data_IF_251410276292
#
_entry.id   IF_251410276292
#
_cell.length_a   1.000
_cell.length_b   1.000
_cell.length_c   1.000
_cell.angle_alpha   90.00
_cell.angle_beta   90.00
_cell.angle_gamma   90.00
#
_symmetry.space_group_name_H-M   'P 1'
#
loop_
_entity.id
_entity.type
_entity.pdbx_description
1 polymer ?
#
# COMPACT_ATOMS: atom_id res chain seq x y z
N UNK A 1 -10.86 53.96 -6.93
CA UNK A 1 -12.08 53.03 -6.28
C UNK A 1 -12.44 52.64 -7.38
N UNK A 2 -12.17 50.97 -8.27
CA UNK A 2 -12.96 50.18 -9.01
C UNK A 2 -14.12 49.18 -8.34
N UNK A 3 -15.08 49.80 -9.08
CA UNK A 3 -16.56 49.01 -8.80
C UNK A 3 -16.07 47.54 -9.28
N UNK A 4 -16.36 46.40 -8.65
CA UNK A 4 -16.55 45.04 -9.14
C UNK A 4 -17.64 45.03 -9.58
N UNK A 5 -18.08 44.93 -10.92
CA UNK A 5 -19.10 44.16 -11.64
C UNK A 5 -20.12 43.09 -11.32
N UNK A 6 -21.74 43.34 -10.78
CA UNK A 6 -22.12 42.02 -10.12
C UNK A 6 -21.95 40.38 -11.38
N UNK A 7 -21.57 40.81 -12.39
CA UNK A 7 -21.73 39.75 -13.67
C UNK A 7 -20.06 38.79 -13.17
N UNK A 8 -19.36 39.53 -12.84
CA UNK A 8 -17.64 39.20 -12.64
C UNK A 8 -18.14 38.19 -11.21
N UNK A 9 -18.81 38.93 -10.44
CA UNK A 9 -18.91 37.68 -9.02
C UNK A 9 -19.98 36.10 -9.40
N UNK A 10 -20.74 36.36 -10.36
CA UNK A 10 -21.62 35.46 -10.59
C UNK A 10 -20.71 34.05 -11.09
N UNK A 11 -19.85 34.31 -11.92
CA UNK A 11 -18.61 33.54 -12.81
C UNK A 11 -17.91 32.95 -11.81
N UNK A 12 -17.47 33.25 -10.99
CA UNK A 12 -16.41 33.54 -9.93
C UNK A 12 -17.40 31.83 -9.12
N UNK A 13 -18.47 32.07 -8.80
CA UNK A 13 -19.68 31.10 -7.64
C UNK A 13 -20.08 29.68 -8.66
N UNK A 14 -20.06 29.93 -9.89
CA UNK A 14 -19.92 27.95 -10.30
C UNK A 14 -18.26 26.91 -10.37
N UNK A 15 -17.56 27.93 -10.35
CA UNK A 15 -15.94 26.90 -10.24
C UNK A 15 -15.37 26.54 -8.72
N UNK A 16 -16.49 26.95 -7.75
CA UNK A 16 -16.33 27.04 -6.32
C UNK A 16 -17.18 25.81 -5.87
N UNK A 17 -17.97 25.39 -6.50
CA UNK A 17 -19.10 24.18 -5.72
C UNK A 17 -18.68 22.94 -6.36
N UNK A 18 -17.85 22.54 -7.01
CA UNK A 18 -17.08 21.21 -7.00
C UNK A 18 -15.96 21.36 -5.68
N UNK A 19 -15.77 20.83 -4.58
CA UNK A 19 -15.27 20.29 -3.65
C UNK A 19 -15.36 18.69 -4.55
N UNK A 20 -14.70 18.53 -5.32
CA UNK A 20 -13.33 17.24 -5.89
C UNK A 20 -13.15 16.99 -4.56
N UNK A 21 -13.87 16.36 -3.83
CA UNK A 21 -13.60 15.93 -2.16
C UNK A 21 -12.94 14.38 -2.88
N UNK A 22 -11.90 14.09 -2.88
CA UNK A 22 -11.13 13.40 -3.20
C UNK A 22 -11.00 12.34 -1.96
N UNK A 23 -12.25 11.78 -1.84
CA UNK A 23 -11.71 11.02 -0.42
C UNK A 23 -10.49 10.01 -0.13
N UNK A 24 -9.83 10.36 0.54
CA UNK A 24 -8.39 9.18 0.26
C UNK A 24 -9.17 8.09 0.72
N UNK A 25 -8.98 7.18 -0.46
CA UNK A 25 -9.45 5.72 -0.10
C UNK A 25 -8.19 5.35 0.65
N UNK A 26 -8.40 4.78 1.90
CA UNK A 26 -7.28 3.97 2.69
C UNK A 26 -7.45 2.38 1.92
N UNK A 27 -6.11 1.92 1.32
CA UNK A 27 -6.17 0.40 0.86
C UNK A 27 -6.36 -0.43 2.24
N UNK A 28 -6.96 -1.25 1.60
CA UNK A 28 -7.62 -2.40 2.28
C UNK A 28 -6.37 -2.92 2.79
N UNK A 29 -6.36 -4.19 3.71
CA UNK A 29 -4.97 -5.30 3.93
C UNK A 29 -4.89 -5.69 3.12
N UNK A 30 -5.94 -6.36 2.23
CA UNK A 30 -5.93 -7.12 0.83
C UNK A 30 -5.07 -6.27 -0.06
N UNK A 31 -5.51 -5.20 -0.40
CA UNK A 31 -4.94 -4.22 -1.44
C UNK A 31 -3.61 -4.15 -1.28
N UNK A 32 -3.13 -3.82 0.18
CA UNK A 32 -1.84 -3.69 0.42
C UNK A 32 -0.64 -5.26 0.12
N UNK A 33 -1.74 -6.37 1.15
CA UNK A 33 -0.89 -7.73 0.92
C UNK A 33 -0.44 -7.73 -0.57
N UNK A 34 -1.65 -7.26 -1.74
CA UNK A 34 -1.16 -8.06 -2.78
C UNK A 34 -0.51 -6.78 -3.44
N UNK A 35 -0.22 -5.99 -2.87
CA UNK A 35 1.14 -4.67 -3.32
C UNK A 35 2.47 -5.15 -3.26
N UNK A 36 2.37 -5.57 -1.94
CA UNK A 36 3.83 -6.48 -1.69
C UNK A 36 4.39 -7.97 -2.36
N UNK A 37 3.05 -8.53 -3.16
CA UNK A 37 3.21 -9.71 -4.14
C UNK A 37 4.76 -9.42 -4.92
N UNK A 38 5.41 -10.63 -5.40
CA UNK A 38 6.40 -10.66 -5.92
C UNK A 38 6.15 -11.77 -7.06
N UNK A 39 5.82 -11.13 -8.17
CA UNK A 39 5.48 -11.42 -9.83
C UNK A 39 6.91 -12.37 -9.93
N UNK A 40 7.94 -12.14 -10.11
CA UNK A 40 8.98 -12.18 -11.03
C UNK A 40 10.54 -11.82 -10.15
N UNK A 41 11.55 -12.72 -9.94
CA UNK A 41 12.61 -12.38 -9.65
C UNK A 41 13.71 -12.60 -11.00
N UNK A 42 14.64 -12.14 -10.80
CA UNK A 42 16.00 -12.29 -11.89
C UNK A 42 16.62 -13.96 -11.87
N UNK A 43 16.64 -14.35 -13.06
CA UNK A 43 17.28 -15.72 -12.27
C UNK A 43 16.23 -16.98 -11.74
N UNK A 44 15.25 -16.32 -11.83
CA UNK A 44 14.25 -17.48 -10.42
C UNK A 44 13.40 -18.44 -11.69
N UNK A 45 13.63 -19.75 -11.55
CA UNK A 45 12.77 -21.31 -12.49
C UNK A 45 11.55 -20.62 -12.09
N UNK A 46 10.58 -20.96 -13.04
CA UNK A 46 8.79 -20.93 -13.04
C UNK A 46 8.75 -21.81 -11.46
N UNK A 47 7.80 -21.21 -10.44
CA UNK A 47 7.47 -21.26 -9.41
C UNK A 47 5.78 -21.63 -9.33
N UNK A 48 5.47 -21.99 -8.52
CA UNK A 48 3.89 -22.01 -7.87
C UNK A 48 2.76 -21.59 -7.18
N UNK A 49 3.90 -21.40 -6.09
CA UNK A 49 3.49 -20.65 -4.78
C UNK A 49 3.47 -19.27 -4.83
N UNK A 50 3.17 -18.65 -4.26
CA UNK A 50 2.78 -16.61 -4.55
C UNK A 50 3.71 -16.75 -3.16
N UNK A 51 4.51 -15.67 -2.82
CA UNK A 51 5.60 -15.07 -2.22
C UNK A 51 5.54 -13.29 -2.01
N UNK A 52 5.50 -13.05 -1.55
CA UNK A 52 5.54 -11.64 -0.65
C UNK A 52 6.93 -11.14 0.08
N UNK A 53 7.30 -9.84 -0.32
CA UNK A 53 8.07 -9.26 0.18
C UNK A 53 7.87 -7.96 0.27
N UNK A 54 8.44 -7.01 2.04
CA UNK A 54 7.71 -5.95 2.18
C UNK A 54 8.41 -5.14 3.10
N UNK A 55 7.55 -4.14 3.57
CA UNK A 55 7.87 -3.49 4.91
C UNK A 55 6.54 -3.33 6.46
N UNK A 56 6.84 -3.88 7.34
CA UNK A 56 5.60 -4.14 8.35
C UNK A 56 6.52 -2.70 9.35
N UNK A 57 5.53 -1.56 9.32
CA UNK A 57 6.40 -0.41 10.40
C UNK A 57 5.80 -1.26 12.06
N UNK A 58 6.55 -0.93 12.82
CA UNK A 58 6.74 -1.44 13.93
C UNK A 58 5.87 -0.43 15.14
N UNK A 59 5.86 0.84 14.96
CA UNK A 59 4.72 1.40 15.14
C UNK A 59 4.21 2.70 13.94
N UNK A 60 3.25 3.17 14.17
CA UNK A 60 2.39 3.93 13.30
C UNK A 60 3.49 5.21 12.73
N UNK A 61 3.87 5.64 14.00
CA UNK A 61 4.50 7.01 13.91
C UNK A 61 6.11 6.98 13.46
N UNK A 62 6.84 5.72 13.43
CA UNK A 62 8.11 5.63 13.40
C UNK A 62 8.43 5.21 12.39
N UNK A 63 9.50 5.91 11.63
CA UNK A 63 10.37 5.48 10.52
C UNK A 63 10.92 4.36 10.61
N UNK A 64 11.09 3.55 11.66
CA UNK A 64 11.45 2.15 11.43
C UNK A 64 10.54 1.26 11.05
N UNK A 65 11.30 0.15 10.22
CA UNK A 65 9.99 -0.73 9.71
C UNK A 65 10.86 -2.02 9.42
N UNK A 66 10.54 -3.66 9.88
CA UNK A 66 11.49 -4.41 9.26
C UNK A 66 10.80 -4.80 8.05
N UNK A 67 11.99 -5.27 6.81
CA UNK A 67 11.62 -5.94 5.94
C UNK A 67 11.08 -7.71 6.04
N UNK A 68 10.57 -8.10 5.67
CA UNK A 68 10.18 -9.42 5.61
C UNK A 68 10.11 -9.97 3.92
N UNK A 69 10.33 -11.41 4.22
CA UNK A 69 9.63 -12.11 2.82
C UNK A 69 9.06 -13.29 3.07
N UNK A 70 8.04 -13.33 2.89
CA UNK A 70 6.42 -14.35 3.19
C UNK A 70 6.90 -14.93 1.94
N UNK A 71 6.54 -16.26 2.08
CA UNK A 71 6.38 -17.72 1.23
C UNK A 71 4.98 -18.34 1.67
N UNK A 72 3.64 -18.56 0.78
CA UNK A 72 3.22 -19.28 1.04
C UNK A 72 3.44 -20.89 0.67
N UNK A 73 2.85 -21.73 1.40
CA UNK A 73 2.74 -23.23 0.89
C UNK A 73 2.73 -23.88 -0.30
N UNK A 74 3.45 -24.38 -0.82
CA UNK A 74 2.86 -25.29 -2.16
C UNK A 74 1.90 -25.54 -2.06
N UNK A 75 1.23 -26.42 -1.31
CA UNK A 75 -0.02 -27.23 -1.53
C UNK A 75 -0.84 -27.46 -0.25
N UNK A 76 -2.13 -27.19 -0.32
CA UNK A 76 -2.87 -27.10 1.07
C UNK A 76 -3.23 -25.86 1.85
N UNK A 77 -2.24 -24.84 1.33
CA UNK A 77 -1.77 -23.14 2.02
C UNK A 77 -2.92 -22.99 3.01
N UNK A 78 -4.21 -23.11 3.19
CA UNK A 78 -5.28 -22.78 4.25
C UNK A 78 -5.09 -23.57 5.14
N UNK A 79 -4.43 -25.14 5.16
CA UNK A 79 -4.30 -25.99 6.20
C UNK A 79 -2.75 -26.18 6.79
N UNK A 80 -1.77 -25.27 6.00
CA UNK A 80 -0.41 -25.04 6.85
C UNK A 80 -0.20 -23.93 7.89
N UNK A 81 0.27 -24.12 8.84
CA UNK A 81 0.90 -23.25 10.10
C UNK A 81 1.54 -22.13 9.33
N UNK A 82 1.97 -21.16 9.84
CA UNK A 82 2.57 -20.15 9.60
C UNK A 82 3.71 -20.33 10.45
N UNK A 83 5.07 -20.17 9.99
CA UNK A 83 6.82 -20.56 10.25
C UNK A 83 7.44 -18.77 10.52
N UNK A 84 7.45 -18.60 11.49
CA UNK A 84 8.31 -17.15 11.71
C UNK A 84 9.86 -17.48 11.47
N UNK A 85 10.69 -17.36 10.71
CA UNK A 85 11.84 -17.34 10.74
C UNK A 85 12.87 -16.41 10.74
N UNK A 86 13.82 -16.43 12.20
CA UNK A 86 14.47 -15.58 12.36
C UNK A 86 16.23 -15.81 12.75
N UNK A 87 16.82 -14.66 11.98
CA UNK A 87 18.48 -14.79 11.99
C UNK A 87 18.98 -14.51 13.26
N UNK A 88 20.00 -15.16 13.79
CA UNK A 88 20.34 -14.30 14.77
C UNK A 88 21.85 -13.74 14.41
N UNK A 89 22.47 -13.20 15.03
CA UNK A 89 23.87 -12.47 15.27
C UNK A 89 24.07 -11.60 16.04
N UNK A 90 25.05 -10.81 16.82
CA UNK A 90 25.25 -9.55 16.79
C UNK A 90 26.38 -8.93 16.22
N UNK A 91 26.06 -7.26 15.71
CA UNK A 91 27.08 -6.68 14.99
C UNK A 91 27.51 -6.15 16.11
#
# INVERSE_FOLDING_TARGET
MAKLSPCFILCCFLFIHIPTFTQSRQPSYAEQQEADRVTNLPGQPPVKFRHYAGYVKLRPQDSKALFYWFFEAQDGVSDKPLVLWLNGGSI
#
